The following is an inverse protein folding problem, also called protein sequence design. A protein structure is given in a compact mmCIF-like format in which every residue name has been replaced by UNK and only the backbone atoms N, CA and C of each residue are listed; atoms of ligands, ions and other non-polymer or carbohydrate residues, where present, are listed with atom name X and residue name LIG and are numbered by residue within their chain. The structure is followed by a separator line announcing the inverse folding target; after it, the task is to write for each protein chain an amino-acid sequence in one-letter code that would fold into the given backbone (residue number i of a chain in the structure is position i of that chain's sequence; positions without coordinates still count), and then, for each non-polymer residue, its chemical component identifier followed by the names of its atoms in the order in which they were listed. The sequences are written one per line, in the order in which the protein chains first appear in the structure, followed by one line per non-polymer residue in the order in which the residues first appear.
data_IF_493131227764
#
_entry.id   IF_493131227764
#
_cell.length_a   1.000
_cell.length_b   1.000
_cell.length_c   1.000
_cell.angle_alpha   90.00
_cell.angle_beta   90.00
_cell.angle_gamma   90.00
#
_symmetry.space_group_name_H-M   'P 1'
#
loop_
_entity.id
_entity.type
_entity.pdbx_description
1 polymer ?
#
# COMPACT_ATOMS: atom_id res chain seq x y z
N UNK A 1 -49.16 28.16 6.01
CA UNK A 1 -49.95 27.09 5.56
C UNK A 1 -48.65 26.16 6.38
N UNK A 2 -49.04 25.03 6.70
CA UNK A 2 -48.67 23.82 7.23
C UNK A 2 -48.88 22.86 5.83
N UNK A 3 -47.48 22.71 5.28
CA UNK A 3 -47.08 21.34 4.96
C UNK A 3 -47.58 19.96 5.52
N UNK A 4 -48.95 18.82 4.55
CA UNK A 4 -49.41 17.77 5.57
C UNK A 4 -47.98 17.36 5.72
N UNK A 5 -48.29 15.92 6.67
CA UNK A 5 -46.92 14.72 7.27
C UNK A 5 -46.63 13.80 6.07
N UNK A 6 -47.44 13.68 4.71
CA UNK A 6 -47.30 12.54 3.73
C UNK A 6 -46.69 13.03 3.23
N UNK A 7 -46.88 14.28 2.47
CA UNK A 7 -45.94 15.08 1.46
C UNK A 7 -44.58 15.61 1.92
N UNK A 8 -44.51 15.36 3.26
CA UNK A 8 -42.75 15.63 4.02
C UNK A 8 -42.37 14.29 3.69
N UNK A 9 -42.67 12.95 4.09
CA UNK A 9 -42.34 11.58 4.23
C UNK A 9 -42.02 10.98 2.58
N UNK A 10 -42.87 11.63 1.43
CA UNK A 10 -42.14 11.42 0.59
C UNK A 10 -41.33 12.43 -0.26
N UNK A 11 -41.33 13.48 0.39
CA UNK A 11 -39.95 14.46 -0.36
C UNK A 11 -38.21 13.81 0.36
N UNK A 12 -38.72 13.22 1.49
CA UNK A 12 -37.50 12.46 2.52
C UNK A 12 -37.27 11.36 1.69
N UNK A 13 -38.04 10.31 1.71
CA UNK A 13 -38.02 9.20 0.57
C UNK A 13 -37.40 9.19 -0.94
N UNK A 14 -37.77 9.81 -1.59
CA UNK A 14 -37.32 10.09 -3.04
C UNK A 14 -35.71 10.96 -2.73
N UNK A 15 -35.09 11.71 -1.83
CA UNK A 15 -34.07 12.12 -1.31
C UNK A 15 -33.17 10.82 -1.06
N UNK A 16 -33.93 9.99 0.05
CA UNK A 16 -33.29 8.88 0.54
C UNK A 16 -32.77 8.06 -0.99
N UNK A 17 -33.82 7.82 -1.99
CA UNK A 17 -33.47 7.15 -3.37
C UNK A 17 -32.50 7.80 -4.25
N UNK A 18 -31.88 8.75 -3.72
CA UNK A 18 -31.03 9.44 -4.56
C UNK A 18 -31.22 10.60 -5.81
N UNK A 19 -32.43 11.03 -5.39
CA UNK A 19 -32.99 12.07 -6.59
C UNK A 19 -32.58 13.27 -6.56
N UNK A 20 -32.11 14.37 -6.80
CA UNK A 20 -31.63 15.49 -6.86
C UNK A 20 -32.97 16.42 -6.73
N UNK A 21 -32.75 17.35 -6.10
CA UNK A 21 -33.12 18.64 -5.30
C UNK A 21 -34.37 19.02 -6.62
N UNK A 22 -34.11 19.37 -7.59
CA UNK A 22 -35.12 19.70 -9.12
C UNK A 22 -35.75 18.70 -8.94
N UNK A 23 -35.54 17.33 -8.89
CA UNK A 23 -36.07 16.32 -9.49
C UNK A 23 -37.11 16.49 -8.33
N UNK A 24 -36.78 16.22 -7.30
CA UNK A 24 -38.10 15.94 -6.09
C UNK A 24 -39.14 17.12 -6.41
N UNK A 25 -38.71 18.34 -6.42
CA UNK A 25 -39.29 19.70 -6.97
C UNK A 25 -40.35 19.18 -7.79
N UNK A 26 -40.25 18.34 -8.95
CA UNK A 26 -40.83 18.49 -10.24
C UNK A 26 -41.81 17.03 -9.59
N UNK A 27 -41.30 16.22 -9.24
CA UNK A 27 -42.31 14.92 -8.64
C UNK A 27 -43.36 15.58 -7.97
N UNK A 28 -42.64 16.11 -6.84
CA UNK A 28 -44.07 16.26 -5.66
C UNK A 28 -44.53 18.10 -5.74
N UNK A 29 -44.32 18.47 -6.72
CA UNK A 29 -44.81 19.66 -7.02
C UNK A 29 -44.38 21.06 -6.02
N UNK A 30 -43.52 20.97 -4.83
CA UNK A 30 -43.55 21.41 -3.68
C UNK A 30 -42.39 22.11 -4.49
N UNK A 31 -42.34 23.48 -3.96
CA UNK A 31 -40.85 24.78 -4.89
C UNK A 31 -39.64 24.44 -3.94
N UNK A 32 -38.29 24.07 -4.55
CA UNK A 32 -37.34 23.25 -4.35
C UNK A 32 -36.99 24.52 -3.26
N UNK A 33 -36.64 25.68 -2.73
CA UNK A 33 -36.66 26.28 -1.36
C UNK A 33 -37.25 25.73 -0.64
N UNK A 34 -38.30 25.45 -0.59
CA UNK A 34 -39.25 24.39 0.34
C UNK A 34 -38.63 22.96 0.19
N UNK A 35 -38.61 22.38 -0.57
CA UNK A 35 -37.68 20.86 -0.61
C UNK A 35 -36.31 20.85 0.27
N UNK A 36 -35.59 22.33 0.13
CA UNK A 36 -34.03 22.23 0.57
C UNK A 36 -34.14 22.35 2.10
N UNK A 37 -35.01 23.16 1.89
CA UNK A 37 -35.50 23.58 3.76
C UNK A 37 -35.51 22.32 4.60
N UNK A 38 -36.51 21.17 4.07
CA UNK A 38 -37.28 20.17 4.30
C UNK A 38 -36.04 18.82 5.18
N UNK A 39 -35.47 19.31 3.63
CA UNK A 39 -34.17 18.30 3.91
C UNK A 39 -32.96 19.05 4.61
N UNK A 40 -32.84 19.72 4.82
CA UNK A 40 -32.14 20.55 5.70
C UNK A 40 -32.32 20.45 7.53
N UNK A 41 -33.98 20.94 7.24
CA UNK A 41 -34.18 20.66 8.95
C UNK A 41 -34.35 19.48 9.10
N UNK A 42 -34.48 18.12 8.36
CA UNK A 42 -34.25 16.56 8.86
C UNK A 42 -33.55 16.36 9.21
N UNK A 43 -32.20 17.05 9.08
CA UNK A 43 -30.50 16.65 9.75
C UNK A 43 -30.49 15.21 8.98
N UNK A 44 -31.32 14.75 8.31
CA UNK A 44 -30.57 12.90 7.20
C UNK A 44 -29.88 13.32 6.35
N UNK A 45 -29.53 14.72 5.57
CA UNK A 45 -28.94 14.77 5.21
C UNK A 45 -27.62 15.43 5.01
N UNK A 46 -27.68 16.30 6.40
CA UNK A 46 -26.04 16.89 6.79
C UNK A 46 -25.01 15.91 6.36
N UNK A 47 -23.98 16.74 5.84
CA UNK A 47 -22.63 16.14 6.03
C UNK A 47 -22.55 15.48 7.78
N UNK A 48 -22.24 14.15 7.88
CA UNK A 48 -21.80 13.80 8.98
C UNK A 48 -20.19 13.92 9.10
N UNK A 49 -19.83 15.15 10.49
CA UNK A 49 -18.51 15.22 10.47
C UNK A 49 -17.80 13.93 10.94
N UNK A 50 -18.77 12.80 11.47
CA UNK A 50 -17.96 11.59 12.06
C UNK A 50 -17.48 10.85 10.65
N UNK A 51 -18.31 10.32 9.48
CA UNK A 51 -17.74 10.69 8.22
C UNK A 51 -16.57 10.96 7.87
N UNK A 52 -16.38 12.51 8.16
CA UNK A 52 -15.26 12.98 7.14
C UNK A 52 -14.17 12.86 8.28
N UNK A 53 -14.21 13.03 9.60
CA UNK A 53 -13.03 12.37 10.22
C UNK A 53 -12.49 11.05 9.85
N UNK A 54 -13.26 9.76 9.77
CA UNK A 54 -12.74 8.29 9.56
C UNK A 54 -12.16 8.53 7.95
N UNK A 55 -12.50 9.43 7.10
CA UNK A 55 -11.56 9.03 5.98
C UNK A 55 -10.93 10.29 5.87
N UNK A 56 -10.83 11.00 6.76
CA UNK A 56 -9.21 12.20 6.77
C UNK A 56 -8.16 11.48 7.06
N UNK A 57 -7.17 12.02 6.05
CA UNK A 57 -5.86 11.05 6.35
C UNK A 57 -5.06 11.73 7.43
N UNK A 58 -4.69 11.06 8.52
CA UNK A 58 -4.55 11.83 9.53
C UNK A 58 -2.73 12.74 9.24
N UNK A 59 -2.60 13.69 10.63
CA UNK A 59 -1.49 14.64 9.82
C UNK A 59 -0.15 13.76 10.23
N UNK A 60 1.09 14.37 9.22
CA UNK A 60 2.28 13.56 9.43
C UNK A 60 2.78 14.07 10.54
N UNK A 61 3.02 12.91 11.12
CA UNK A 61 4.11 12.46 12.49
C UNK A 61 5.37 12.36 12.20
N UNK A 62 6.07 12.66 12.84
CA UNK A 62 7.94 12.61 12.83
C UNK A 62 8.29 12.33 14.01
N UNK A 63 9.35 11.06 13.93
CA UNK A 63 9.62 10.38 14.94
C UNK A 63 11.09 10.84 15.61
N UNK A 64 11.35 11.61 16.56
CA UNK A 64 12.53 12.01 17.12
C UNK A 64 13.75 10.98 17.12
N UNK A 65 13.52 9.71 17.22
CA UNK A 65 14.10 8.39 17.61
C UNK A 65 15.48 8.32 16.97
N UNK A 66 16.85 8.15 17.69
CA UNK A 66 18.01 7.67 16.78
C UNK A 66 17.98 6.66 16.02
N UNK A 67 18.00 6.73 15.39
CA UNK A 67 17.88 5.61 14.06
C UNK A 67 19.53 4.49 14.06
N UNK A 68 19.48 3.87 14.09
CA UNK A 68 21.33 2.93 13.90
C UNK A 68 21.20 2.21 12.81
N UNK A 69 21.92 3.33 12.23
CA UNK A 69 22.32 2.06 10.87
C UNK A 69 22.50 0.69 10.34
N UNK A 70 21.71 0.16 10.08
CA UNK A 70 22.43 -1.34 9.54
C UNK A 70 23.44 -1.24 9.10
N UNK A 71 24.70 -2.11 9.92
CA UNK A 71 25.57 -2.36 10.03
C UNK A 71 25.80 -3.04 8.64
N UNK A 72 27.13 -2.60 7.73
CA UNK A 72 27.81 -2.72 6.16
C UNK A 72 28.07 -4.18 6.38
N UNK A 73 27.83 -4.67 4.80
CA UNK A 73 28.14 -6.13 4.54
C UNK A 73 29.65 -6.28 4.72
N UNK A 74 29.93 -7.70 5.39
CA UNK A 74 31.46 -8.17 5.12
C UNK A 74 31.77 -8.02 3.81
N UNK A 75 33.11 -7.45 3.26
CA UNK A 75 33.93 -7.33 2.40
C UNK A 75 34.13 -8.91 2.12
N UNK A 76 34.39 -9.39 0.45
CA UNK A 76 34.53 -10.84 0.13
C UNK A 76 35.24 -10.52 -1.20
N UNK A 77 36.18 -11.62 -1.40
CA UNK A 77 36.83 -11.84 -2.30
C UNK A 77 36.22 -12.89 -3.40
N UNK A 78 35.76 -12.62 -4.26
CA UNK A 78 34.65 -13.29 -5.23
C UNK A 78 35.30 -13.92 -6.19
N UNK A 79 35.69 -13.09 -7.17
CA UNK A 79 36.21 -13.20 -8.63
C UNK A 79 38.06 -12.84 -8.58
N UNK A 80 38.51 -12.62 -7.45
CA UNK A 80 40.06 -12.49 -7.37
C UNK A 80 40.87 -11.21 -8.00
N UNK A 81 39.63 -10.20 -8.48
CA UNK A 81 40.22 -9.14 -9.43
C UNK A 81 39.61 -7.73 -7.83
N UNK A 82 40.50 -7.29 -7.79
CA UNK A 82 40.32 -6.58 -6.61
C UNK A 82 39.16 -5.04 -6.55
N UNK A 83 39.28 -4.81 -7.68
CA UNK A 83 38.42 -3.87 -8.42
C UNK A 83 36.62 -4.10 -8.89
N UNK A 84 36.83 -5.35 -9.50
CA UNK A 84 35.87 -6.48 -9.94
C UNK A 84 34.97 -6.94 -8.50
N UNK A 85 35.53 -7.49 -7.42
CA UNK A 85 35.16 -7.45 -5.93
C UNK A 85 34.42 -5.89 -5.22
N UNK A 86 35.31 -5.01 -5.24
CA UNK A 86 35.07 -4.40 -4.77
C UNK A 86 33.59 -3.70 -5.34
N UNK A 87 33.41 -3.71 -6.78
CA UNK A 87 32.21 -3.21 -7.65
C UNK A 87 30.97 -4.30 -7.24
N UNK A 88 31.23 -5.30 -6.79
CA UNK A 88 30.04 -6.37 -6.31
C UNK A 88 30.12 -5.67 -5.13
N UNK A 89 30.34 -5.47 -4.46
CA UNK A 89 30.32 -5.67 -2.78
C UNK A 89 29.61 -4.00 -2.94
N UNK A 90 30.20 -2.78 -3.62
CA UNK A 90 28.89 -1.81 -3.44
C UNK A 90 27.70 -2.06 -3.95
N UNK A 91 27.74 -3.12 -4.77
CA UNK A 91 26.33 -3.27 -5.52
C UNK A 91 25.44 -4.35 -3.55
N UNK A 92 25.97 -4.80 -3.26
CA UNK A 92 25.73 -5.77 -2.11
C UNK A 92 24.90 -3.86 -0.85
N UNK A 93 25.99 -3.14 -1.03
CA UNK A 93 25.75 -2.31 0.38
C UNK A 93 24.44 -1.39 -0.45
N UNK A 94 24.17 -1.40 -1.77
CA UNK A 94 23.21 -0.58 -1.98
C UNK A 94 21.88 -1.32 -2.54
N UNK A 95 21.94 -2.72 -2.21
CA UNK A 95 20.99 -3.52 -1.93
C UNK A 95 20.62 -3.64 -0.84
N UNK A 96 21.59 -3.30 0.53
CA UNK A 96 20.96 -3.43 1.57
C UNK A 96 19.47 -1.94 2.07
N UNK A 97 19.89 -1.17 1.29
CA UNK A 97 18.75 -0.03 0.91
C UNK A 97 19.04 0.87 1.85
N UNK A 98 20.35 0.87 2.51
CA UNK A 98 19.74 2.13 3.52
C UNK A 98 20.76 3.56 3.81
N UNK A 99 20.03 4.67 3.66
CA UNK A 99 19.90 6.02 2.96
C UNK A 99 21.16 6.26 3.74
N UNK A 100 21.97 5.93 4.62
CA UNK A 100 23.47 6.19 5.91
C UNK A 100 24.28 6.14 4.52
N UNK A 101 24.42 5.23 4.15
CA UNK A 101 24.97 3.92 3.58
C UNK A 101 25.51 4.20 1.52
N UNK A 102 24.62 4.84 1.07
CA UNK A 102 24.59 5.31 -0.36
C UNK A 102 25.25 6.73 -0.50
N UNK A 103 25.28 7.87 -0.06
CA UNK A 103 26.33 8.58 -0.24
C UNK A 103 27.80 8.11 -0.54
N UNK A 104 28.03 7.54 0.66
CA UNK A 104 29.34 6.51 0.44
C UNK A 104 29.49 6.00 -0.36
N UNK A 105 28.59 4.92 -1.17
CA UNK A 105 28.35 3.94 -2.11
C UNK A 105 28.66 4.91 -3.14
N UNK A 106 28.06 6.08 -3.37
CA UNK A 106 28.20 7.12 -5.01
C UNK A 106 29.41 7.20 -4.80
N UNK A 107 29.76 8.03 -3.45
CA UNK A 107 31.43 8.49 -3.75
C UNK A 107 31.94 6.86 -4.05
N UNK A 108 31.97 5.85 -3.31
CA UNK A 108 33.12 4.62 -3.76
C UNK A 108 32.82 4.63 -5.20
N UNK A 109 31.72 4.62 -6.14
CA UNK A 109 31.41 3.66 -7.54
C UNK A 109 32.23 5.10 -8.32
N UNK A 110 32.40 6.28 -8.11
CA UNK A 110 33.58 7.62 -8.89
C UNK A 110 34.50 7.02 -8.84
N UNK A 111 35.21 6.62 -7.41
CA UNK A 111 36.35 5.95 -7.62
C UNK A 111 36.96 5.14 -8.09
N UNK A 112 36.38 4.42 -8.50
CA UNK A 112 36.46 2.74 -9.18
C UNK A 112 37.06 3.13 -10.73
N UNK A 113 37.91 2.74 -11.14
CA UNK A 113 38.74 3.34 -12.09
C UNK A 113 38.22 2.09 -13.40
N UNK A 114 37.65 1.23 -12.83
CA UNK A 114 36.53 0.05 -13.62
C UNK A 114 35.26 0.46 -14.32
N UNK A 115 35.08 -0.07 -15.46
CA UNK A 115 34.02 0.67 -15.71
C UNK A 115 32.65 -0.36 -15.18
N UNK A 116 31.34 -0.24 -15.44
CA UNK A 116 30.23 -1.09 -15.13
C UNK A 116 30.12 -2.14 -16.00
N UNK A 117 30.33 -1.91 -16.89
CA UNK A 117 30.58 -3.32 -18.09
C UNK A 117 31.81 -4.07 -17.98
N UNK A 118 32.45 -3.53 -17.91
CA UNK A 118 34.05 -4.60 -17.82
C UNK A 118 34.10 -5.09 -16.48
N UNK A 119 33.25 -4.54 -14.96
CA UNK A 119 33.33 -5.56 -14.19
C UNK A 119 31.83 -6.37 -13.97
N UNK A 120 30.86 -6.44 -14.91
CA UNK A 120 29.90 -7.19 -15.46
C UNK A 120 30.64 -8.78 -15.87
N UNK A 121 31.41 -7.99 -17.46
CA UNK A 121 32.09 -8.97 -18.29
C UNK A 121 33.17 -9.83 -17.42
N UNK A 122 33.91 -8.96 -16.20
CA UNK A 122 34.83 -10.25 -15.91
C UNK A 122 33.86 -11.03 -14.48
N UNK A 123 32.54 -10.69 -14.35
CA UNK A 123 31.77 -11.46 -13.26
C UNK A 123 31.37 -13.04 -13.97
N UNK A 124 30.81 -12.41 -15.52
CA UNK A 124 30.21 -13.37 -16.40
C UNK A 124 31.47 -14.55 -16.59
N UNK A 125 32.36 -13.85 -16.57
CA UNK A 125 33.65 -14.97 -16.80
C UNK A 125 33.57 -15.86 -15.64
N UNK A 126 33.75 -15.34 -14.58
CA UNK A 126 33.84 -16.25 -13.62
C UNK A 126 32.65 -17.25 -13.15
N UNK A 127 31.43 -16.52 -13.54
CA UNK A 127 30.05 -17.56 -13.07
C UNK A 127 30.26 -18.75 -14.31
N UNK A 128 30.79 -18.38 -15.46
CA UNK A 128 31.01 -19.63 -16.50
C UNK A 128 31.52 -20.24 -16.19
N UNK A 129 33.22 -19.69 -16.14
CA UNK A 129 34.11 -20.92 -15.09
C UNK A 129 33.82 -21.82 -13.93
N UNK A 130 33.07 -21.41 -13.28
CA UNK A 130 31.99 -21.85 -12.35
C UNK A 130 31.00 -22.92 -12.59
N UNK A 131 30.97 -23.13 -13.60
CA UNK A 131 29.71 -24.05 -13.79
C UNK A 131 28.17 -23.64 -13.83
N UNK A 132 27.96 -22.33 -13.70
CA UNK A 132 26.40 -21.60 -13.33
C UNK A 132 25.79 -21.44 -14.37
N UNK A 133 24.44 -22.18 -15.00
CA UNK A 133 23.65 -22.28 -15.67
C UNK A 133 23.23 -21.09 -16.25
N UNK A 134 23.24 -21.10 -17.71
CA UNK A 134 22.79 -20.22 -18.55
C UNK A 134 21.89 -18.88 -17.93
N UNK A 135 20.48 -19.36 -17.45
CA UNK A 135 19.42 -18.77 -17.22
C UNK A 135 19.78 -17.96 -16.02
N UNK A 136 20.45 -18.90 -15.21
CA UNK A 136 21.08 -17.90 -13.35
C UNK A 136 21.99 -17.05 -13.51
N UNK A 137 22.86 -17.42 -14.78
CA UNK A 137 24.27 -16.50 -15.03
C UNK A 137 23.34 -15.02 -15.59
N UNK A 138 22.63 -14.91 -16.62
CA UNK A 138 21.97 -13.96 -17.16
C UNK A 138 21.17 -13.26 -16.04
N UNK A 139 20.13 -13.80 -14.63
CA UNK A 139 19.65 -13.09 -13.81
C UNK A 139 20.71 -11.94 -12.74
N UNK A 140 22.19 -12.90 -12.90
CA UNK A 140 23.03 -12.70 -12.19
C UNK A 140 23.33 -11.30 -12.27
N UNK A 141 23.40 -11.10 -13.88
CA UNK A 141 24.76 -10.19 -14.71
C UNK A 141 23.46 -8.98 -15.02
N UNK A 142 22.30 -9.13 -15.17
CA UNK A 142 21.44 -8.39 -15.71
C UNK A 142 21.55 -6.98 -15.14
N UNK A 143 21.72 -7.35 -14.09
CA UNK A 143 21.78 -5.62 -13.29
C UNK A 143 23.20 -4.60 -12.76
N UNK A 144 24.32 -5.20 -13.36
CA UNK A 144 25.47 -4.79 -13.65
C UNK A 144 25.79 -3.94 -14.40
N UNK A 145 25.36 -3.60 -14.97
CA UNK A 145 25.65 -2.46 -15.78
C UNK A 145 25.22 -0.84 -15.97
N UNK A 146 23.83 -0.76 -14.70
CA UNK A 146 23.22 0.05 -14.19
C UNK A 146 23.40 0.57 -12.82
N UNK A 147 24.29 0.68 -12.34
CA UNK A 147 24.51 0.78 -10.80
C UNK A 147 23.91 2.68 -9.95
N UNK A 148 23.62 3.44 -10.96
CA UNK A 148 23.14 4.10 -10.51
C UNK A 148 21.84 4.42 -10.46
N UNK A 149 20.69 3.38 -11.51
CA UNK A 149 19.45 3.24 -11.52
C UNK A 149 19.07 2.35 -10.30
N UNK A 150 20.27 1.46 -9.35
CA UNK A 150 19.69 0.86 -8.34
C UNK A 150 19.91 2.37 -6.98
N UNK A 151 20.84 2.92 -6.94
CA UNK A 151 20.29 3.67 -6.00
C UNK A 151 19.60 5.02 -6.40
N UNK A 152 19.30 5.25 -7.23
CA UNK A 152 17.79 6.54 -7.42
C UNK A 152 16.33 5.41 -7.11
N UNK A 153 16.85 4.46 -7.76
CA UNK A 153 15.37 3.58 -7.07
C UNK A 153 15.26 3.23 -5.67
N UNK A 154 16.83 3.28 -5.04
CA UNK A 154 16.73 3.29 -3.26
C UNK A 154 16.29 4.33 -3.03
N UNK A 155 16.80 5.50 -3.56
CA UNK A 155 16.26 7.21 -2.83
C UNK A 155 14.93 6.99 -2.99
N UNK A 156 14.51 6.80 -3.92
CA UNK A 156 12.69 6.87 -4.32
C UNK A 156 12.01 5.97 -3.49
N UNK A 157 12.40 4.73 -3.29
CA UNK A 157 11.82 3.94 -1.89
C UNK A 157 12.08 4.32 -0.58
N UNK A 158 13.16 4.85 -0.56
CA UNK A 158 13.21 5.49 1.25
C UNK A 158 12.39 6.74 1.29
N UNK A 159 12.32 7.58 0.16
CA UNK A 159 11.22 8.55 0.21
C UNK A 159 9.72 8.76 0.43
N UNK A 160 9.69 7.30 -0.24
CA UNK A 160 7.96 6.19 -0.42
C UNK A 160 7.76 5.82 0.79
N UNK A 161 8.56 5.59 1.50
CA UNK A 161 8.68 4.76 2.79
C UNK A 161 8.57 5.58 3.75
N UNK A 162 9.45 6.77 3.86
CA UNK A 162 9.55 8.07 4.73
C UNK A 162 7.80 8.83 4.67
N UNK A 163 7.31 9.13 3.87
CA UNK A 163 5.47 9.55 3.72
C UNK A 163 4.55 8.29 4.28
N UNK A 164 4.84 7.23 3.73
CA UNK A 164 4.03 6.25 4.75
C UNK A 164 4.16 6.22 6.22
N UNK A 165 5.02 5.74 6.32
CA UNK A 165 5.89 5.88 7.95
C UNK A 165 4.72 7.17 8.91
N UNK A 166 5.82 8.77 8.03
CA UNK A 166 5.39 9.78 8.65
C UNK A 166 3.59 10.07 8.79
N UNK A 167 2.59 9.33 8.41
CA UNK A 167 1.19 9.55 8.21
C UNK A 167 0.58 8.02 8.91
N UNK A 168 1.63 7.05 8.97
CA UNK A 168 0.71 6.15 9.81
C UNK A 168 1.86 5.65 10.81
N UNK A 169 3.03 6.10 11.22
CA UNK A 169 3.45 5.93 12.42
C UNK A 169 4.51 4.83 12.31
N UNK A 170 4.36 3.68 11.99
CA UNK A 170 4.92 2.61 11.45
C UNK A 170 4.65 1.95 10.15
N UNK A 171 5.62 0.77 9.46
CA UNK A 171 5.07 0.14 8.57
C UNK A 171 4.34 -0.93 8.96
N UNK A 172 4.76 -1.68 10.09
CA UNK A 172 4.09 -2.46 10.62
C UNK A 172 2.18 -2.03 11.19
N UNK A 173 2.44 -1.04 11.67
CA UNK A 173 1.02 -0.77 11.93
C UNK A 173 0.20 -0.43 10.27
N UNK A 174 0.74 0.01 9.59
CA UNK A 174 0.19 0.34 7.91
C UNK A 174 0.00 -0.80 7.74
N UNK A 175 0.16 -2.21 7.96
CA UNK A 175 0.09 -3.37 7.14
C UNK A 175 -0.62 -4.17 8.49
N UNK A 176 -0.82 -4.32 9.71
CA UNK A 176 -1.32 -5.18 10.56
C UNK A 176 -2.17 -4.62 11.29
N UNK A 177 -2.45 -3.34 11.16
CA UNK A 177 -3.12 -2.87 12.46
C UNK A 177 -4.77 -1.94 11.60
N UNK A 178 -5.62 -2.51 11.25
CA UNK A 178 -6.78 -2.11 10.82
C UNK A 178 -7.03 -0.95 11.21
N UNK A 179 -7.38 -0.08 10.14
CA UNK A 179 -7.62 1.38 10.51
C UNK A 179 -9.29 2.17 11.46
N UNK A 180 -9.73 2.73 11.75
CA UNK A 180 -11.16 2.61 12.54
C UNK A 180 -12.02 2.60 11.60
N UNK A 181 -12.49 3.23 10.28
CA UNK A 181 -12.82 2.59 9.01
C UNK A 181 -12.64 0.92 9.05
N UNK A 182 -11.93 0.34 8.94
CA UNK A 182 -11.51 -1.22 8.42
C UNK A 182 -11.90 -1.91 9.61
N UNK A 183 -12.02 -1.82 10.73
CA UNK A 183 -11.99 -2.39 12.16
C UNK A 183 -13.62 -2.04 11.96
N UNK A 184 -14.63 -1.21 11.81
CA UNK A 184 -15.91 -0.59 11.57
C UNK A 184 -16.70 -2.21 10.21
N UNK A 185 -15.93 -2.12 9.04
CA UNK A 185 -16.46 -3.20 7.97
C UNK A 185 -16.08 -4.35 8.58
N UNK A 186 -14.75 -4.46 9.85
CA UNK A 186 -14.50 -6.12 9.69
C UNK A 186 -16.08 -6.36 10.91
N UNK A 187 -16.04 -5.59 12.20
CA UNK A 187 -17.34 -5.69 12.53
C UNK A 187 -18.94 -5.82 11.93
N UNK A 188 -19.24 -5.14 10.99
CA UNK A 188 -20.61 -5.11 10.22
C UNK A 188 -20.65 -6.20 9.32
N UNK A 189 -19.46 -6.34 8.51
CA UNK A 189 -18.81 -7.35 7.45
C UNK A 189 -18.55 -8.65 7.46
N UNK A 190 -17.57 -8.68 8.61
CA UNK A 190 -16.33 -9.76 8.95
C UNK A 190 -16.87 -10.95 8.65
N UNK A 191 -18.06 -11.58 8.75
CA UNK A 191 -18.90 -12.81 8.72
C UNK A 191 -19.14 -13.30 7.14
N UNK A 192 -18.60 -12.16 6.19
CA UNK A 192 -18.57 -12.65 4.86
C UNK A 192 -17.33 -12.92 4.87
N UNK A 193 -15.91 -12.91 4.84
CA UNK A 193 -15.11 -13.40 5.48
C UNK A 193 -14.30 -14.26 6.00
N UNK A 194 -16.01 -14.64 6.78
CA UNK A 194 -15.24 -15.88 7.42
C UNK A 194 -15.40 -17.47 6.26
N UNK A 195 -14.43 -17.66 5.96
CA UNK A 195 -13.90 -19.55 5.50
C UNK A 195 -15.22 -20.54 5.89
N UNK A 196 -16.19 -20.04 6.89
CA UNK A 196 -17.25 -20.86 6.79
C UNK A 196 -18.76 -20.00 6.42
N UNK A 197 -18.28 -19.13 5.88
CA UNK A 197 -19.45 -18.28 5.76
C UNK A 197 -20.39 -19.15 4.57
N UNK A 198 -22.06 -19.29 5.47
CA UNK A 198 -23.03 -20.70 4.61
C UNK A 198 -23.18 -21.47 5.70
N UNK A 199 -21.64 -21.84 6.75
CA UNK A 199 -22.33 -23.55 7.35
C UNK A 199 -23.13 -23.25 8.55
N UNK A 200 -23.74 -24.25 8.72
CA UNK A 200 -24.44 -24.38 9.54
C UNK A 200 -23.83 -24.78 11.37
N UNK A 201 -23.94 -24.21 11.91
CA UNK A 201 -23.40 -24.52 13.66
C UNK A 201 -22.81 -25.58 14.05
N UNK A 202 -23.18 -26.67 13.33
CA UNK A 202 -23.39 -28.12 13.39
C UNK A 202 -21.74 -28.30 12.48
N UNK A 203 -21.75 -27.99 11.48
CA UNK A 203 -20.80 -27.83 10.24
C UNK A 203 -19.61 -27.40 10.55
N UNK A 204 -19.63 -25.90 11.43
CA UNK A 204 -18.52 -25.08 11.82
C UNK A 204 -18.12 -26.21 13.07
N UNK A 205 -18.94 -26.68 14.16
CA UNK A 205 -18.45 -27.80 15.04
C UNK A 205 -17.09 -28.72 13.91
N UNK A 206 -18.01 -29.35 13.23
CA UNK A 206 -17.24 -30.73 12.74
C UNK A 206 -16.15 -29.88 11.77
N UNK A 207 -15.81 -28.99 11.37
CA UNK A 207 -14.71 -28.36 10.42
C UNK A 207 -14.93 -28.86 8.61
N UNK A 208 -16.47 -29.05 8.19
CA UNK A 208 -16.60 -29.36 7.34
C UNK A 208 -17.70 -29.53 6.64
N UNK A 209 -18.09 -28.93 5.02
CA UNK A 209 -20.09 -28.97 4.92
C UNK A 209 -19.80 -30.42 4.51
N UNK A 210 -21.70 -30.69 4.79
CA UNK A 210 -21.93 -31.79 4.19
C UNK A 210 -23.15 -31.80 3.62
N UNK A 211 -23.43 -31.30 2.39
CA UNK A 211 -24.53 -31.47 1.62
C UNK A 211 -24.40 -32.97 0.49
N UNK A 212 -25.84 -33.55 0.48
CA UNK A 212 -26.16 -33.94 -0.70
C UNK A 212 -26.39 -33.39 -1.87
N UNK A 213 -25.98 -33.84 -3.17
CA UNK A 213 -26.14 -32.76 -4.05
C UNK A 213 -27.88 -33.31 -4.22
N UNK A 214 -28.52 -32.51 -4.42
CA UNK A 214 -29.87 -32.33 -5.33
C UNK A 214 -29.94 -32.09 -6.68
N UNK A 215 -30.22 -33.28 -7.34
CA UNK A 215 -30.18 -33.37 -8.55
C UNK A 215 -31.49 -33.36 -8.74
N UNK A 216 -31.29 -31.98 -8.92
CA UNK A 216 -33.11 -31.34 -10.26
C UNK A 216 -33.21 -31.79 -11.49
#
# INVERSE_FOLDING_TARGET
MQMNKDSKCDILQLKQEGKGYKTVSRLTGVNINTVKSLCRRSGLFQDNPEHKRLFTIPERQYSTAVSEPKPLPPQRIITGHKQTDAYLWILEVIKLNEPAHLPAAEEALTRLTITPKEAQEKYTEYLISHGVNGFQLVFSTMTLDNPQHFIDQAKAQFIQAEEVRSVFGSCEAAYYEFTEPEKRLEDTLGYLYDNCLGWTKAEKKRGSIQGKRVNG
#
